data_IF_693476172612
#
_entry.id   IF_693476172612
#
_cell.length_a   1.000
_cell.length_b   1.000
_cell.length_c   1.000
_cell.angle_alpha   90.00
_cell.angle_beta   90.00
_cell.angle_gamma   90.00
#
_symmetry.space_group_name_H-M   'P 1'
#
loop_
_entity.id
_entity.type
_entity.pdbx_description
1 polymer ?
2 polymer ?
3 non-polymer ?
4 non-polymer ?
#
# COMPACT_ATOMS: atom_id res chain seq x y z
N UNK A 1 -21.78 -15.06 9.06
CA UNK A 1 -20.51 -15.43 8.35
C UNK A 1 -20.19 -14.36 7.27
N UNK A 2 -21.08 -13.44 7.04
CA UNK A 2 -20.82 -12.38 6.01
C UNK A 2 -19.76 -11.41 6.54
N UNK A 3 -18.58 -11.46 6.00
CA UNK A 3 -17.49 -10.55 6.48
C UNK A 3 -17.30 -9.42 5.45
N UNK A 4 -17.38 -8.19 5.90
CA UNK A 4 -17.19 -7.05 4.95
C UNK A 4 -15.90 -6.31 5.31
N UNK A 5 -14.87 -6.48 4.51
CA UNK A 5 -13.59 -5.79 4.79
C UNK A 5 -13.77 -4.27 4.62
N UNK A 6 -13.17 -3.49 5.47
CA UNK A 6 -13.32 -2.00 5.35
C UNK A 6 -14.65 -1.57 5.96
N UNK A 7 -14.66 -0.50 6.70
CA UNK A 7 -15.93 -0.03 7.32
C UNK A 7 -16.75 0.75 6.29
N UNK A 8 -17.01 2.00 6.53
CA UNK A 8 -17.80 2.82 5.57
C UNK A 8 -17.04 4.10 5.24
N UNK A 9 -15.83 4.23 5.71
CA UNK A 9 -15.04 5.46 5.44
C UNK A 9 -13.55 5.10 5.29
N UNK A 10 -13.06 4.23 6.14
CA UNK A 10 -11.62 3.85 6.05
C UNK A 10 -11.25 2.97 7.27
N UNK A 11 -12.08 2.01 7.59
CA UNK A 11 -11.78 1.13 8.76
C UNK A 11 -11.26 -0.22 8.26
N UNK A 12 -9.96 -0.39 8.22
CA UNK A 12 -9.39 -1.67 7.74
C UNK A 12 -9.51 -2.74 8.84
N UNK A 13 -10.57 -3.52 8.81
CA UNK A 13 -10.75 -4.57 9.85
C UNK A 13 -11.84 -5.56 9.40
N UNK A 14 -11.62 -6.83 9.63
CA UNK A 14 -12.64 -7.84 9.22
C UNK A 14 -13.90 -7.66 10.07
N UNK A 15 -15.04 -7.54 9.44
CA UNK A 15 -16.30 -7.35 10.21
C UNK A 15 -17.34 -8.38 9.76
N UNK A 16 -17.53 -9.40 10.57
CA UNK A 16 -16.80 -9.57 11.84
C UNK A 16 -15.41 -10.15 11.58
N UNK A 17 -14.58 -10.18 12.60
CA UNK A 17 -13.20 -10.73 12.43
C UNK A 17 -13.11 -12.12 13.07
N UNK A 18 -14.23 -12.69 13.41
CA UNK A 18 -14.23 -14.05 14.03
C UNK A 18 -15.65 -14.62 14.03
N UNK A 19 -15.90 -15.63 13.25
CA UNK A 19 -17.27 -16.22 13.19
C UNK A 19 -17.19 -17.74 13.32
N UNK A 20 -18.31 -18.40 13.50
CA UNK A 20 -18.29 -19.89 13.63
C UNK A 20 -19.18 -20.50 12.54
N UNK A 21 -18.67 -21.46 11.82
CA UNK A 21 -19.49 -22.10 10.74
C UNK A 21 -19.39 -23.63 10.86
N UNK A 22 -19.89 -24.34 9.89
CA UNK A 22 -19.82 -25.84 9.94
C UNK A 22 -19.48 -26.38 8.56
N UNK A 23 -19.36 -27.68 8.42
CA UNK A 23 -19.02 -28.27 7.10
C UNK A 23 -20.23 -28.16 6.17
N UNK A 24 -20.15 -27.31 5.19
CA UNK A 24 -21.30 -27.14 4.24
C UNK A 24 -21.65 -25.66 4.11
N UNK A 25 -21.19 -24.85 5.03
CA UNK A 25 -21.49 -23.38 4.96
C UNK A 25 -20.52 -22.70 4.01
N UNK A 26 -20.73 -21.44 3.72
CA UNK A 26 -19.81 -20.73 2.77
C UNK A 26 -19.36 -19.41 3.42
N UNK A 27 -18.09 -19.12 3.33
CA UNK A 27 -17.57 -17.84 3.93
C UNK A 27 -17.48 -16.79 2.83
N UNK A 28 -17.65 -15.53 3.18
CA UNK A 28 -17.58 -14.45 2.15
C UNK A 28 -16.70 -13.30 2.65
N UNK A 29 -15.98 -12.67 1.76
CA UNK A 29 -15.10 -11.53 2.16
C UNK A 29 -15.32 -10.36 1.19
N UNK A 30 -16.38 -9.60 1.39
CA UNK A 30 -16.66 -8.46 0.47
C UNK A 30 -15.82 -7.24 0.90
N UNK A 31 -15.04 -6.71 -0.01
CA UNK A 31 -14.20 -5.52 0.34
C UNK A 31 -14.94 -4.24 -0.07
N UNK A 32 -15.03 -3.29 0.83
CA UNK A 32 -15.74 -2.02 0.51
C UNK A 32 -14.72 -0.91 0.28
N UNK A 33 -14.02 -0.49 1.30
CA UNK A 33 -13.02 0.59 1.14
C UNK A 33 -11.68 0.14 1.73
N UNK A 34 -10.59 0.66 1.22
CA UNK A 34 -9.25 0.27 1.76
C UNK A 34 -8.70 -0.92 0.97
N UNK A 35 -9.19 -1.12 -0.24
CA UNK A 35 -8.70 -2.27 -1.07
C UNK A 35 -7.21 -2.06 -1.39
N UNK A 36 -6.58 -3.13 -1.81
CA UNK A 36 -7.21 -4.46 -1.96
C UNK A 36 -7.33 -5.16 -0.60
N UNK A 37 -8.25 -6.07 -0.47
CA UNK A 37 -8.43 -6.79 0.82
C UNK A 37 -8.40 -8.30 0.56
N UNK A 38 -7.52 -8.75 -0.30
CA UNK A 38 -7.44 -10.21 -0.60
C UNK A 38 -6.93 -10.96 0.64
N UNK A 39 -7.62 -11.97 1.07
CA UNK A 39 -7.18 -12.73 2.27
C UNK A 39 -6.48 -14.02 1.85
N UNK A 40 -5.58 -14.51 2.67
CA UNK A 40 -4.86 -15.77 2.33
C UNK A 40 -4.70 -16.63 3.58
N UNK A 41 -5.18 -17.84 3.55
CA UNK A 41 -5.07 -18.73 4.76
C UNK A 41 -3.61 -19.16 4.94
N UNK A 42 -3.10 -19.08 6.14
CA UNK A 42 -1.69 -19.48 6.40
C UNK A 42 -1.65 -20.93 6.90
N UNK A 43 -0.52 -21.57 6.80
CA UNK A 43 -0.40 -22.98 7.29
C UNK A 43 0.26 -22.99 8.67
N UNK A 44 -0.14 -22.11 9.55
CA UNK A 44 0.47 -22.07 10.91
C UNK A 44 -0.61 -22.32 11.96
N UNK A 45 -1.85 -22.06 11.62
CA UNK A 45 -2.96 -22.28 12.60
C UNK A 45 -4.02 -23.18 11.96
N UNK A 46 -3.63 -23.99 11.01
CA UNK A 46 -4.63 -24.90 10.35
C UNK A 46 -4.66 -26.22 11.11
N UNK A 47 -5.85 -26.78 11.24
CA UNK A 47 -6.07 -28.05 11.96
C UNK A 47 -5.61 -29.24 11.11
N UNK A 48 -6.22 -29.45 9.96
CA UNK A 48 -5.82 -30.60 9.10
C UNK A 48 -4.66 -30.18 8.19
N UNK A 49 -4.20 -31.06 7.35
CA UNK A 49 -3.07 -30.71 6.43
C UNK A 49 -3.60 -29.81 5.30
N UNK A 50 -3.81 -30.38 4.14
CA UNK A 50 -4.32 -29.58 2.98
C UNK A 50 -3.31 -28.48 2.62
N UNK A 51 -3.36 -27.99 1.41
CA UNK A 51 -2.40 -26.91 1.00
C UNK A 51 -3.01 -25.54 1.32
N UNK A 52 -2.18 -24.55 1.51
CA UNK A 52 -2.69 -23.19 1.83
C UNK A 52 -3.15 -22.50 0.54
N UNK A 53 -2.58 -22.87 -0.58
CA UNK A 53 -3.00 -22.25 -1.87
C UNK A 53 -4.40 -22.73 -2.26
N UNK A 54 -4.86 -23.80 -1.66
CA UNK A 54 -6.22 -24.31 -1.99
C UNK A 54 -7.28 -23.45 -1.31
N UNK A 55 -6.97 -22.90 -0.16
CA UNK A 55 -7.98 -22.05 0.55
C UNK A 55 -7.51 -20.59 0.58
N UNK A 56 -6.41 -20.29 -0.07
CA UNK A 56 -5.90 -18.89 -0.09
C UNK A 56 -6.12 -18.29 -1.48
N UNK A 57 -5.78 -17.04 -1.65
CA UNK A 57 -5.96 -16.39 -2.98
C UNK A 57 -4.62 -16.40 -3.75
N UNK A 58 -4.67 -16.17 -5.03
CA UNK A 58 -3.42 -16.16 -5.84
C UNK A 58 -2.94 -14.72 -6.05
N UNK A 59 -1.99 -14.51 -6.92
CA UNK A 59 -1.48 -13.13 -7.17
C UNK A 59 -2.32 -12.46 -8.27
N UNK A 60 -2.88 -13.23 -9.16
CA UNK A 60 -3.70 -12.63 -10.25
C UNK A 60 -5.10 -12.31 -9.73
N UNK A 61 -5.61 -13.10 -8.82
CA UNK A 61 -6.97 -12.84 -8.27
C UNK A 61 -6.86 -11.96 -7.02
N UNK A 62 -6.91 -10.66 -7.20
CA UNK A 62 -6.81 -9.75 -6.03
C UNK A 62 -8.12 -8.97 -5.88
N UNK A 63 -8.51 -8.67 -4.66
CA UNK A 63 -9.78 -7.91 -4.45
C UNK A 63 -9.45 -6.42 -4.37
N UNK A 64 -9.29 -5.77 -5.49
CA UNK A 64 -8.96 -4.32 -5.49
C UNK A 64 -10.22 -3.51 -5.82
N UNK A 65 -11.22 -4.14 -6.38
CA UNK A 65 -12.47 -3.40 -6.74
C UNK A 65 -13.48 -3.52 -5.59
N UNK A 66 -14.24 -2.46 -5.40
CA UNK A 66 -15.26 -2.41 -4.34
C UNK A 66 -16.52 -3.19 -4.76
N UNK A 67 -16.50 -4.49 -4.56
CA UNK A 67 -17.67 -5.33 -4.96
C UNK A 67 -17.25 -6.79 -5.07
N UNK A 68 -15.99 -7.03 -5.35
CA UNK A 68 -15.51 -8.44 -5.49
C UNK A 68 -15.54 -9.12 -4.12
N UNK A 69 -15.77 -10.41 -4.08
CA UNK A 69 -15.82 -11.12 -2.78
C UNK A 69 -15.04 -12.44 -2.87
N UNK A 70 -14.41 -12.85 -1.80
CA UNK A 70 -13.65 -14.13 -1.82
C UNK A 70 -14.39 -15.16 -0.97
N UNK A 71 -14.96 -16.15 -1.60
CA UNK A 71 -15.72 -17.20 -0.84
C UNK A 71 -14.84 -18.45 -0.68
N UNK A 72 -14.77 -18.99 0.51
CA UNK A 72 -13.94 -20.21 0.73
C UNK A 72 -14.83 -21.33 1.29
N UNK A 73 -14.99 -22.40 0.55
CA UNK A 73 -15.84 -23.53 1.04
C UNK A 73 -15.00 -24.46 1.90
N UNK A 74 -15.13 -24.38 3.19
CA UNK A 74 -14.33 -25.27 4.09
C UNK A 74 -15.19 -26.45 4.55
N UNK A 75 -14.61 -27.61 4.67
CA UNK A 75 -15.39 -28.81 5.12
C UNK A 75 -14.73 -29.44 6.34
N UNK A 76 -13.44 -29.26 6.50
CA UNK A 76 -12.74 -29.84 7.68
C UNK A 76 -13.20 -29.14 8.96
N UNK A 77 -13.15 -29.83 10.07
CA UNK A 77 -13.59 -29.21 11.36
C UNK A 77 -12.36 -28.73 12.13
N UNK A 78 -12.31 -27.46 12.44
CA UNK A 78 -11.14 -26.93 13.20
C UNK A 78 -11.16 -25.40 13.16
N UNK A 79 -10.13 -24.76 13.62
CA UNK A 79 -10.08 -23.26 13.61
C UNK A 79 -9.01 -22.79 12.63
N UNK A 80 -9.40 -22.13 11.57
CA UNK A 80 -8.39 -21.63 10.59
C UNK A 80 -8.01 -20.20 10.94
N UNK A 81 -7.10 -19.61 10.20
CA UNK A 81 -6.69 -18.21 10.50
C UNK A 81 -6.28 -17.49 9.21
N UNK A 82 -7.17 -16.74 8.63
CA UNK A 82 -6.83 -16.00 7.38
C UNK A 82 -6.54 -14.54 7.74
N UNK A 83 -5.84 -13.84 6.90
CA UNK A 83 -5.52 -12.41 7.21
C UNK A 83 -5.41 -11.60 5.92
N UNK A 84 -5.62 -10.31 6.01
CA UNK A 84 -5.53 -9.44 4.81
C UNK A 84 -4.07 -9.38 4.33
N UNK A 85 -3.79 -9.96 3.19
CA UNK A 85 -2.38 -9.96 2.68
C UNK A 85 -1.83 -8.53 2.65
N UNK A 86 -2.56 -7.64 2.02
CA UNK A 86 -2.16 -6.22 1.91
C UNK A 86 -2.36 -5.48 3.24
N UNK A 87 -2.41 -6.20 4.33
CA UNK A 87 -2.59 -5.55 5.67
C UNK A 87 -2.45 -6.59 6.78
N UNK A 88 -1.40 -7.38 6.73
CA UNK A 88 -1.22 -8.42 7.80
C UNK A 88 -0.67 -7.76 9.06
N UNK A 89 0.25 -6.84 8.91
CA UNK A 89 0.82 -6.15 10.10
C UNK A 89 -0.06 -4.96 10.48
N UNK A 90 -1.05 -4.66 9.68
CA UNK A 90 -1.96 -3.52 10.00
C UNK A 90 -2.79 -3.86 11.24
N UNK A 91 -3.58 -4.91 11.18
CA UNK A 91 -4.40 -5.29 12.37
C UNK A 91 -5.74 -5.88 11.92
N UNK A 92 -5.97 -5.97 10.63
CA UNK A 92 -7.27 -6.52 10.15
C UNK A 92 -7.09 -8.01 9.80
N UNK A 93 -7.55 -8.88 10.65
CA UNK A 93 -7.41 -10.35 10.38
C UNK A 93 -8.63 -11.09 10.93
N UNK A 94 -8.97 -12.22 10.35
CA UNK A 94 -10.16 -12.99 10.85
C UNK A 94 -9.79 -14.46 10.98
N UNK A 95 -10.72 -15.28 11.43
CA UNK A 95 -10.44 -16.74 11.58
C UNK A 95 -11.73 -17.54 11.36
N UNK A 96 -11.63 -18.66 10.68
CA UNK A 96 -12.86 -19.49 10.44
C UNK A 96 -12.97 -20.57 11.51
N UNK A 97 -13.93 -20.45 12.40
CA UNK A 97 -14.09 -21.48 13.47
C UNK A 97 -15.10 -22.53 13.01
N UNK A 98 -14.75 -23.31 12.02
CA UNK A 98 -15.69 -24.36 11.52
C UNK A 98 -15.64 -25.58 12.44
N UNK A 99 -16.77 -26.18 12.73
CA UNK A 99 -16.79 -27.37 13.62
C UNK A 99 -18.09 -28.16 13.39
N UNK B 1 0.03 2.52 2.46
CA UNK B 1 -1.18 2.93 1.73
C UNK B 1 -1.45 4.37 2.10
N UNK B 2 -2.22 5.05 1.32
CA UNK B 2 -2.48 6.47 1.59
C UNK B 2 -3.24 6.60 2.90
N UNK B 3 -3.98 5.58 3.28
CA UNK B 3 -4.77 5.65 4.55
C UNK B 3 -3.85 5.53 5.76
N UNK B 4 -2.70 4.92 5.61
CA UNK B 4 -1.76 4.79 6.77
C UNK B 4 -1.22 6.17 7.17
N UNK B 5 -0.91 6.99 6.20
CA UNK B 5 -0.39 8.35 6.51
C UNK B 5 -1.55 9.22 7.00
N UNK B 6 -2.69 9.12 6.39
CA UNK B 6 -3.84 9.95 6.82
C UNK B 6 -4.24 9.59 8.25
N UNK B 7 -4.31 8.34 8.55
CA UNK B 7 -4.73 7.95 9.90
C UNK B 7 -3.70 8.36 10.96
N UNK B 8 -2.40 8.49 10.62
CA UNK B 8 -1.38 8.81 11.72
C UNK B 8 -0.49 10.07 11.46
N UNK B 9 -0.65 10.77 10.40
CA UNK B 9 0.16 12.00 10.24
C UNK B 9 -0.85 13.12 10.03
N UNK B 10 -0.85 14.20 10.79
CA UNK B 10 -1.93 15.30 10.60
C UNK B 10 -1.79 16.01 9.23
N UNK B 11 -0.56 16.36 8.90
CA UNK B 11 -0.21 16.99 7.60
C UNK B 11 0.93 16.13 7.05
N UNK B 12 0.80 15.64 5.81
CA UNK B 12 1.79 14.68 5.15
C UNK B 12 3.15 15.30 4.73
N UNK B 13 3.31 16.59 4.94
CA UNK B 13 4.58 17.25 4.59
C UNK B 13 5.40 17.43 5.87
N UNK B 14 6.61 16.90 5.89
CA UNK B 14 7.47 17.01 7.12
C UNK B 14 8.20 18.36 7.13
N UNK B 15 8.92 18.68 8.20
CA UNK B 15 9.63 19.99 8.28
C UNK B 15 10.86 20.00 7.35
N UNK B 16 11.41 18.85 7.09
CA UNK B 16 12.58 18.76 6.18
C UNK B 16 12.08 18.71 4.74
N UNK B 17 10.77 18.73 4.56
CA UNK B 17 10.20 18.70 3.17
C UNK B 17 9.98 17.25 2.73
N UNK B 18 10.08 16.32 3.63
CA UNK B 18 9.89 14.91 3.24
C UNK B 18 8.41 14.53 3.36
N UNK B 19 7.89 13.84 2.36
CA UNK B 19 6.47 13.37 2.39
C UNK B 19 6.42 12.16 3.34
N UNK B 20 5.41 12.05 4.17
CA UNK B 20 5.33 10.94 5.22
C UNK B 20 5.41 9.50 4.66
N UNK B 21 5.06 9.29 3.40
CA UNK B 21 5.11 7.90 2.84
C UNK B 21 6.56 7.39 2.81
N UNK B 22 7.52 8.28 2.86
CA UNK B 22 8.96 7.84 2.81
C UNK B 22 9.38 7.21 4.15
N UNK B 23 8.47 7.19 5.12
CA UNK B 23 8.78 6.59 6.46
C UNK B 23 8.65 5.07 6.38
N UNK B 24 7.75 4.59 5.55
CA UNK B 24 7.58 3.12 5.38
C UNK B 24 7.95 2.73 3.94
N UNK B 25 7.79 3.65 2.99
CA UNK B 25 8.15 3.37 1.54
C UNK B 25 9.59 3.88 1.31
N UNK B 26 10.55 3.04 1.73
CA UNK B 26 12.02 3.41 1.77
C UNK B 26 12.82 3.29 0.44
N UNK B 27 12.26 2.88 -0.64
CA UNK B 27 13.09 2.85 -1.89
C UNK B 27 12.88 4.20 -2.58
N UNK B 28 13.86 4.80 -3.18
CA UNK B 28 13.57 6.11 -3.85
C UNK B 28 13.34 5.86 -5.34
N UNK B 29 12.16 6.21 -5.92
CA UNK B 29 11.88 6.00 -7.44
C UNK B 29 11.34 7.34 -8.05
N UNK B 30 11.71 7.72 -9.24
CA UNK B 30 11.37 9.09 -9.79
C UNK B 30 9.88 9.44 -9.91
N UNK B 31 9.51 10.65 -9.55
CA UNK B 31 8.08 11.07 -9.68
C UNK B 31 8.06 12.31 -10.57
N UNK B 32 7.06 12.47 -11.41
CA UNK B 32 7.01 13.67 -12.31
C UNK B 32 5.66 14.41 -12.19
N UNK B 33 5.64 15.68 -12.45
CA UNK B 33 4.37 16.42 -12.33
C UNK B 33 4.27 17.51 -13.41
N UNK B 34 3.26 17.45 -14.18
CA UNK B 34 3.08 18.48 -15.21
C UNK B 34 1.87 19.31 -14.80
N UNK B 35 2.03 20.60 -14.70
CA UNK B 35 0.89 21.51 -14.34
C UNK B 35 1.00 22.72 -15.28
N UNK B 36 -0.07 23.42 -15.55
CA UNK B 36 -0.02 24.56 -16.48
C UNK B 36 0.86 25.67 -15.88
N UNK B 37 1.55 26.46 -16.68
CA UNK B 37 2.44 27.53 -16.08
C UNK B 37 1.61 28.57 -15.30
N UNK B 38 0.44 28.86 -15.78
CA UNK B 38 -0.44 29.85 -15.10
C UNK B 38 -1.92 29.49 -15.35
N UNK B 39 -2.77 29.86 -14.43
CA UNK B 39 -4.23 29.56 -14.59
C UNK B 39 -5.05 30.78 -14.15
N UNK B 40 -6.26 30.90 -14.66
CA UNK B 40 -7.14 32.06 -14.29
C UNK B 40 -8.01 31.68 -13.07
N UNK B 41 -8.65 32.63 -12.49
CA UNK B 41 -9.46 32.36 -11.31
C UNK B 41 -10.68 31.54 -11.71
N UNK B 42 -11.15 30.71 -10.80
CA UNK B 42 -12.39 29.87 -11.03
C UNK B 42 -12.29 29.03 -12.32
N UNK B 43 -11.14 28.48 -12.60
CA UNK B 43 -11.01 27.65 -13.83
C UNK B 43 -10.55 26.25 -13.47
N UNK B 44 -10.92 25.28 -14.23
CA UNK B 44 -10.47 23.91 -13.94
C UNK B 44 -9.17 23.67 -14.67
N UNK B 45 -8.24 23.03 -14.03
CA UNK B 45 -6.98 22.70 -14.71
C UNK B 45 -6.61 21.26 -14.35
N UNK B 46 -5.64 20.73 -15.01
CA UNK B 46 -5.28 19.35 -14.71
C UNK B 46 -3.88 19.30 -14.13
N UNK B 47 -3.73 18.49 -13.14
CA UNK B 47 -2.39 18.27 -12.56
C UNK B 47 -2.03 16.84 -12.95
N UNK B 48 -1.05 16.65 -13.81
CA UNK B 48 -0.69 15.27 -14.26
C UNK B 48 0.56 14.74 -13.53
N UNK B 49 0.38 13.70 -12.74
CA UNK B 49 1.51 13.12 -11.96
C UNK B 49 1.94 11.79 -12.60
N UNK B 50 3.21 11.64 -12.79
CA UNK B 50 3.71 10.40 -13.41
C UNK B 50 4.54 9.61 -12.40
N UNK B 51 4.16 8.38 -12.17
CA UNK B 51 4.92 7.48 -11.27
C UNK B 51 5.40 6.32 -12.14
N UNK B 52 6.52 6.56 -12.82
CA UNK B 52 7.11 5.62 -13.83
C UNK B 52 7.82 4.37 -13.24
N UNK B 53 7.69 3.28 -13.94
CA UNK B 53 8.32 2.03 -13.48
C UNK B 53 8.37 1.02 -14.62
N UNK B 54 9.35 0.13 -14.50
CA UNK B 54 9.55 -0.98 -15.48
C UNK B 54 8.37 -1.93 -15.32
N UNK B 55 7.57 -2.06 -16.38
CA UNK B 55 6.28 -2.86 -16.35
C UNK B 55 6.45 -4.39 -16.17
N UNK B 56 7.57 -4.97 -16.53
CA UNK B 56 7.72 -6.47 -16.36
C UNK B 56 8.17 -6.78 -14.92
N UNK B 57 8.07 -5.78 -14.07
CA UNK B 57 8.50 -5.92 -12.64
C UNK B 57 7.47 -6.68 -11.82
N UNK B 58 7.95 -7.66 -11.08
CA UNK B 58 7.07 -8.50 -10.22
C UNK B 58 7.51 -8.33 -8.76
N UNK B 59 6.61 -7.93 -7.93
CA UNK B 59 6.96 -7.74 -6.52
C UNK B 59 6.49 -8.92 -5.68
N UNK B 60 6.91 -8.89 -4.45
CA UNK B 60 6.52 -9.95 -3.50
C UNK B 60 5.20 -9.54 -2.86
N UNK B 61 4.14 -10.25 -3.21
CA UNK B 61 2.77 -9.98 -2.63
C UNK B 61 2.81 -10.43 -1.17
N UNK B 62 1.96 -9.89 -0.31
CA UNK B 62 2.01 -10.24 1.18
C UNK B 62 1.76 -11.74 1.49
N UNK B 63 1.70 -12.58 0.49
CA UNK B 63 1.45 -14.04 0.72
C UNK B 63 2.60 -14.87 0.14
N UNK B 64 3.66 -14.23 -0.27
CA UNK B 64 4.82 -14.97 -0.83
C UNK B 64 4.73 -15.01 -2.35
N UNK B 65 3.56 -14.97 -2.92
CA UNK B 65 3.45 -15.03 -4.41
C UNK B 65 3.99 -13.75 -5.05
N UNK B 66 4.33 -13.79 -6.33
CA UNK B 66 4.87 -12.58 -7.03
C UNK B 66 3.73 -11.91 -7.82
N UNK B 67 3.68 -10.59 -7.83
CA UNK B 67 2.55 -9.94 -8.55
C UNK B 67 2.88 -8.53 -9.10
N UNK B 68 1.82 -7.89 -9.55
CA UNK B 68 1.91 -6.54 -10.16
C UNK B 68 1.99 -5.44 -9.11
N UNK B 69 2.31 -4.27 -9.58
CA UNK B 69 2.48 -3.12 -8.68
C UNK B 69 1.22 -2.27 -8.62
N UNK B 70 1.09 -1.63 -7.49
CA UNK B 70 -0.03 -0.70 -7.23
C UNK B 70 0.57 0.69 -7.04
N UNK B 71 -0.16 1.67 -7.51
CA UNK B 71 0.32 3.08 -7.42
C UNK B 71 -0.60 3.90 -6.51
N UNK B 72 -0.01 4.88 -5.86
CA UNK B 72 -0.76 5.79 -4.95
C UNK B 72 -0.15 7.19 -5.06
N UNK B 73 -0.84 8.19 -4.59
CA UNK B 73 -0.29 9.57 -4.71
C UNK B 73 -0.87 10.51 -3.66
N UNK B 74 -0.12 11.53 -3.35
CA UNK B 74 -0.55 12.56 -2.38
C UNK B 74 -0.26 13.93 -3.00
N UNK B 75 -1.31 14.68 -3.30
CA UNK B 75 -1.13 16.02 -3.93
C UNK B 75 -1.34 17.13 -2.90
N UNK B 76 -0.34 17.95 -2.69
CA UNK B 76 -0.45 19.06 -1.71
C UNK B 76 -0.52 20.40 -2.46
N UNK B 77 -1.69 20.97 -2.54
CA UNK B 77 -1.87 22.28 -3.25
C UNK B 77 -2.00 23.40 -2.20
N UNK B 78 -1.97 24.61 -2.66
CA UNK B 78 -2.09 25.74 -1.76
C UNK B 78 -3.51 25.85 -1.22
N UNK B 79 -3.66 26.61 -0.16
CA UNK B 79 -5.01 26.80 0.45
C UNK B 79 -5.89 27.54 -0.55
N UNK B 80 -7.11 27.08 -0.74
CA UNK B 80 -8.04 27.73 -1.71
C UNK B 80 -8.27 26.77 -2.89
N UNK B 81 -7.20 26.11 -3.32
CA UNK B 81 -7.32 25.14 -4.44
C UNK B 81 -8.00 23.87 -3.93
N UNK B 82 -8.88 23.30 -4.71
CA UNK B 82 -9.59 22.08 -4.26
C UNK B 82 -9.95 21.19 -5.45
N UNK B 83 -10.49 20.03 -5.18
CA UNK B 83 -10.88 19.07 -6.26
C UNK B 83 -12.06 19.66 -7.05
N UNK B 84 -11.90 19.75 -8.35
CA UNK B 84 -12.99 20.32 -9.22
C UNK B 84 -14.24 19.45 -9.11
N UNK B 85 -15.39 20.11 -8.94
CA UNK B 85 -16.73 19.45 -8.78
C UNK B 85 -17.10 18.75 -10.09
N UNK B 86 -17.91 17.74 -10.04
CA UNK B 86 -18.22 16.94 -11.25
C UNK B 86 -18.87 17.76 -12.37
N UNK B 87 -19.67 18.74 -12.02
CA UNK B 87 -20.36 19.57 -13.04
C UNK B 87 -19.36 20.44 -13.82
N UNK B 88 -18.25 20.76 -13.21
CA UNK B 88 -17.24 21.58 -13.93
C UNK B 88 -16.26 20.65 -14.65
N UNK B 89 -16.44 19.36 -14.55
CA UNK B 89 -15.50 18.41 -15.23
C UNK B 89 -15.99 18.13 -16.65
N UNK B 90 -15.21 18.53 -17.64
CA UNK B 90 -15.58 18.28 -19.07
C UNK B 90 -15.50 16.78 -19.35
N UNK B 91 -16.22 16.33 -20.35
CA UNK B 91 -16.27 14.89 -20.73
C UNK B 91 -14.95 14.45 -21.36
N UNK B 92 -14.21 15.38 -21.92
CA UNK B 92 -12.90 15.03 -22.53
C UNK B 92 -11.90 14.72 -21.42
N UNK B 93 -12.15 15.26 -20.25
CA UNK B 93 -11.24 14.99 -19.08
C UNK B 93 -11.90 13.94 -18.18
N UNK B 94 -13.17 13.69 -18.40
CA UNK B 94 -13.90 12.67 -17.58
C UNK B 94 -13.38 11.28 -17.95
N UNK B 95 -13.09 11.05 -19.20
CA UNK B 95 -12.54 9.74 -19.63
C UNK B 95 -11.06 9.71 -19.28
N UNK B 96 -10.48 10.87 -19.15
CA UNK B 96 -9.06 10.93 -18.79
C UNK B 96 -8.91 10.49 -17.33
N UNK B 97 -9.74 10.96 -16.44
CA UNK B 97 -9.61 10.57 -15.00
C UNK B 97 -10.06 9.12 -14.77
N UNK B 98 -10.44 8.43 -15.81
CA UNK B 98 -10.90 7.02 -15.65
C UNK B 98 -12.09 6.98 -14.70
N UNK B 99 -11.92 6.41 -13.53
CA UNK B 99 -13.03 6.35 -12.52
C UNK B 99 -12.41 6.35 -11.12
N UNK B 100 -11.40 7.13 -10.95
CA UNK B 100 -10.73 7.17 -9.65
C UNK B 100 -11.50 8.01 -8.65
N UNK B 101 -11.29 7.73 -7.42
CA UNK B 101 -11.91 8.50 -6.37
C UNK B 101 -10.80 9.27 -5.69
N UNK B 102 -10.81 10.55 -5.80
CA UNK B 102 -9.79 11.33 -5.09
C UNK B 102 -10.34 11.59 -3.70
N UNK B 103 -9.60 11.40 -2.69
CA UNK B 103 -10.15 11.69 -1.36
C UNK B 103 -9.41 12.88 -0.79
N UNK B 104 -9.99 13.52 0.17
CA UNK B 104 -9.27 14.61 0.84
C UNK B 104 -8.40 13.94 1.90
N UNK B 105 -7.23 14.48 2.20
CA UNK B 105 -6.32 13.85 3.24
C UNK B 105 -7.06 13.77 4.60
N UNK B 106 -7.68 14.89 4.98
CA UNK B 106 -8.55 15.03 6.24
C UNK B 106 -9.78 15.84 5.77
N UNK B 107 -10.93 15.82 6.38
CA UNK B 107 -12.14 16.54 5.79
C UNK B 107 -11.96 18.07 5.71
N UNK B 108 -11.12 18.58 6.60
CA UNK B 108 -10.81 20.05 6.71
C UNK B 108 -9.61 20.40 5.82
N UNK B 109 -8.92 19.44 5.34
CA UNK B 109 -7.82 19.75 4.42
C UNK B 109 -8.37 19.50 3.02
N UNK B 110 -9.08 20.43 2.43
CA UNK B 110 -9.62 20.17 1.04
C UNK B 110 -8.54 20.46 -0.01
N UNK B 111 -7.37 20.89 0.45
CA UNK B 111 -6.22 21.23 -0.47
C UNK B 111 -5.18 20.09 -0.50
N UNK B 112 -5.47 19.03 0.19
CA UNK B 112 -4.56 17.85 0.17
C UNK B 112 -5.38 16.69 -0.42
N UNK B 113 -4.96 16.15 -1.54
CA UNK B 113 -5.76 15.05 -2.16
C UNK B 113 -4.95 13.73 -2.20
N UNK B 114 -5.63 12.65 -1.97
CA UNK B 114 -4.94 11.35 -1.99
C UNK B 114 -5.69 10.42 -2.93
N UNK B 115 -4.98 9.50 -3.52
CA UNK B 115 -5.62 8.51 -4.44
C UNK B 115 -4.78 7.25 -4.36
N UNK B 116 -5.36 6.08 -4.45
CA UNK B 116 -4.54 4.83 -4.36
C UNK B 116 -5.01 4.02 -3.15
N UNK B 117 -4.76 2.72 -3.14
CA UNK B 117 -4.01 2.00 -4.20
C UNK B 117 -4.84 1.75 -5.47
N UNK B 118 -4.24 2.14 -6.60
CA UNK B 118 -4.86 1.97 -7.96
C UNK B 118 -3.90 1.07 -8.78
N UNK B 119 -4.41 0.41 -9.80
CA UNK B 119 -3.61 -0.56 -10.60
C UNK B 119 -2.44 0.14 -11.30
N UNK B 120 -1.27 -0.43 -11.25
CA UNK B 120 -0.07 0.23 -11.87
C UNK B 120 -0.16 0.31 -13.40
N UNK B 121 -0.35 -0.80 -14.07
CA UNK B 121 -0.42 -0.81 -15.57
C UNK B 121 -1.55 0.10 -16.09
N UNK B 122 -2.41 0.52 -15.23
CA UNK B 122 -3.50 1.39 -15.71
C UNK B 122 -3.21 2.84 -15.35
N UNK B 123 -2.90 3.11 -14.09
CA UNK B 123 -2.71 4.54 -13.66
C UNK B 123 -1.25 4.91 -13.34
N UNK B 124 -0.36 4.74 -14.29
CA UNK B 124 1.05 5.17 -14.05
C UNK B 124 1.02 6.70 -14.13
N UNK B 125 0.09 7.19 -14.90
CA UNK B 125 -0.09 8.65 -15.05
C UNK B 125 -1.49 8.98 -14.51
N UNK B 126 -1.56 9.86 -13.55
CA UNK B 126 -2.87 10.21 -12.96
C UNK B 126 -3.20 11.68 -13.26
N UNK B 127 -4.43 11.95 -13.49
CA UNK B 127 -4.82 13.33 -13.75
C UNK B 127 -5.72 13.81 -12.62
N UNK B 128 -5.29 14.78 -11.91
CA UNK B 128 -6.17 15.31 -10.84
C UNK B 128 -6.78 16.58 -11.40
N UNK B 129 -8.10 16.69 -11.36
CA UNK B 129 -8.81 17.90 -11.83
C UNK B 129 -8.88 18.96 -10.69
N UNK B 130 -8.16 20.01 -10.78
CA UNK B 130 -8.22 21.00 -9.67
C UNK B 130 -8.98 22.25 -10.09
N UNK B 131 -9.60 22.88 -9.14
CA UNK B 131 -10.31 24.13 -9.45
C UNK B 131 -9.50 25.27 -8.84
N UNK B 132 -9.10 26.23 -9.65
CA UNK B 132 -8.32 27.39 -9.11
C UNK B 132 -9.28 28.33 -8.37
N UNK B 133 -8.84 28.91 -7.31
CA UNK B 133 -9.68 29.80 -6.51
C UNK B 133 -9.85 31.18 -7.18
N UNK B 134 -10.68 31.98 -6.57
CA UNK B 134 -10.93 33.37 -7.05
C UNK B 134 -10.60 34.31 -5.90
N UNK B 135 -9.76 35.28 -6.18
CA UNK B 135 -9.32 36.23 -5.16
C UNK B 135 -10.46 37.14 -4.73
N UNK B 136 -11.23 37.65 -5.67
CA UNK B 136 -12.37 38.55 -5.31
C UNK B 136 -13.45 37.73 -4.58
N UNK B 137 -13.18 36.46 -4.40
CA UNK B 137 -14.14 35.56 -3.70
C UNK B 137 -13.48 34.95 -2.44
N UNK B 138 -12.20 35.18 -2.24
CA UNK B 138 -11.51 34.63 -1.01
C UNK B 138 -10.39 35.61 -0.65
N UNK B 139 -10.51 36.37 0.44
CA UNK B 139 -9.47 37.44 0.79
C UNK B 139 -8.06 36.91 1.18
N UNK B 140 -7.89 35.60 1.24
CA UNK B 140 -6.54 35.01 1.62
C UNK B 140 -5.81 34.50 0.36
N UNK B 141 -6.54 34.36 -0.70
CA UNK B 141 -5.92 33.91 -1.97
C UNK B 141 -5.55 35.16 -2.77
N UNK B 142 -4.46 35.11 -3.44
CA UNK B 142 -4.08 36.28 -4.22
C UNK B 142 -3.41 35.81 -5.49
N UNK B 143 -3.30 36.73 -6.41
CA UNK B 143 -2.60 36.43 -7.64
C UNK B 143 -1.13 36.34 -7.28
N UNK B 144 -0.56 35.22 -7.45
CA UNK B 144 0.86 35.07 -7.10
C UNK B 144 1.30 33.68 -7.48
N UNK B 145 2.58 33.45 -7.30
CA UNK B 145 3.17 32.11 -7.61
C UNK B 145 3.02 31.22 -6.38
N UNK B 146 2.47 30.04 -6.58
CA UNK B 146 2.26 29.11 -5.43
C UNK B 146 2.92 27.74 -5.72
N UNK B 147 3.38 27.14 -4.66
CA UNK B 147 4.04 25.82 -4.70
C UNK B 147 3.04 24.66 -4.74
N UNK B 148 3.42 23.63 -5.43
CA UNK B 148 2.58 22.40 -5.51
C UNK B 148 3.49 21.23 -5.21
N UNK B 149 3.15 20.38 -4.25
CA UNK B 149 4.04 19.23 -3.90
C UNK B 149 3.35 17.88 -4.16
N UNK B 150 4.06 16.93 -4.63
CA UNK B 150 3.43 15.64 -4.91
C UNK B 150 4.31 14.52 -4.39
N UNK B 151 3.68 13.50 -3.94
CA UNK B 151 4.42 12.30 -3.49
C UNK B 151 3.87 11.16 -4.33
N UNK B 152 4.70 10.32 -4.90
CA UNK B 152 4.17 9.19 -5.76
C UNK B 152 4.80 7.85 -5.35
N UNK B 153 4.00 6.83 -5.19
CA UNK B 153 4.57 5.53 -4.76
C UNK B 153 4.07 4.39 -5.65
N UNK B 154 4.88 3.41 -5.78
CA UNK B 154 4.48 2.25 -6.56
C UNK B 154 5.13 1.08 -5.87
N UNK B 155 4.37 0.13 -5.39
CA UNK B 155 5.01 -1.04 -4.73
C UNK B 155 4.59 -1.15 -3.27
N UNK B 156 4.78 -2.32 -2.70
CA UNK B 156 4.41 -2.57 -1.28
C UNK B 156 5.46 -1.94 -0.35
N UNK B 157 5.00 -1.42 0.76
CA UNK B 157 5.93 -0.75 1.73
C UNK B 157 6.71 -1.79 2.55
N UNK B 158 7.73 -1.35 3.25
CA UNK B 158 8.55 -2.29 4.06
C UNK B 158 8.16 -2.20 5.53
N UNK B 159 7.68 -1.07 6.00
CA UNK B 159 7.31 -0.97 7.45
C UNK B 159 5.80 -0.81 7.61
N UNK B 160 5.23 -1.44 8.65
CA UNK B 160 3.74 -1.36 8.94
C UNK B 160 3.49 -0.20 9.94
N UNK B 161 2.26 0.07 10.32
CA UNK B 161 1.98 1.21 11.23
C UNK B 161 2.50 0.95 12.66
N UNK B 162 2.68 -0.30 12.99
CA UNK B 162 3.14 -0.66 14.36
C UNK B 162 4.67 -0.80 14.39
N UNK B 163 5.35 -0.65 13.27
CA UNK B 163 6.85 -0.75 13.29
C UNK B 163 7.30 -2.15 12.83
N UNK B 164 6.37 -2.96 12.46
CA UNK B 164 6.74 -4.32 12.01
C UNK B 164 7.18 -4.25 10.55
N UNK B 165 8.13 -5.03 10.23
CA UNK B 165 8.56 -5.06 8.84
C UNK B 165 7.61 -5.98 8.10
N UNK B 166 7.53 -5.79 6.82
CA UNK B 166 6.68 -6.67 6.00
C UNK B 166 7.63 -7.66 5.33
N UNK B 167 7.12 -8.48 4.46
CA UNK B 167 8.01 -9.47 3.77
C UNK B 167 8.61 -8.81 2.52
N UNK B 168 8.44 -7.51 2.36
CA UNK B 168 8.99 -6.80 1.15
C UNK B 168 10.26 -6.00 1.52
N UNK B 169 11.09 -6.59 2.33
CA UNK B 169 12.33 -5.92 2.76
C UNK B 169 13.41 -6.97 3.07
N UNK B 170 14.58 -6.48 3.33
CA UNK B 170 15.69 -7.39 3.64
C UNK B 170 15.54 -7.89 5.06
N UNK B 171 15.96 -9.11 5.27
CA UNK B 171 15.94 -9.73 6.61
C UNK B 171 17.39 -9.78 7.10
N UNK B 172 17.67 -9.11 8.21
CA UNK B 172 19.07 -9.04 8.75
C UNK B 172 19.27 -9.91 10.00
N UNK B 173 20.44 -10.50 10.11
CA UNK B 173 20.78 -11.39 11.25
C UNK B 173 20.71 -10.61 12.56
N UNK B 174 20.01 -11.15 13.52
CA UNK B 174 19.90 -10.48 14.83
C UNK B 174 21.17 -10.73 15.64
N UNK B 175 22.09 -11.48 15.16
CA UNK B 175 23.32 -11.71 15.96
C UNK B 175 24.41 -12.28 15.07
N UNK B 176 25.64 -11.96 15.37
CA UNK B 176 26.74 -12.50 14.57
C UNK B 176 26.99 -13.94 15.01
N UNK B 177 27.90 -14.61 14.34
CA UNK B 177 28.24 -16.02 14.70
C UNK B 177 28.24 -16.92 13.45
N UNK B 178 28.13 -18.19 13.67
CA UNK B 178 28.11 -19.14 12.53
C UNK B 178 26.71 -19.76 12.43
N UNK B 179 26.23 -19.91 11.23
CA UNK B 179 24.90 -20.54 11.06
C UNK B 179 25.06 -22.04 11.34
N UNK B 180 24.35 -22.53 12.31
CA UNK B 180 24.47 -23.98 12.65
C UNK B 180 23.43 -24.78 11.87
N UNK B 181 22.29 -24.21 11.57
CA UNK B 181 21.27 -24.99 10.82
C UNK B 181 20.31 -24.06 10.07
N UNK B 182 19.78 -24.55 8.97
CA UNK B 182 18.81 -23.76 8.15
C UNK B 182 17.58 -24.64 7.90
N UNK B 183 16.52 -24.42 8.65
CA UNK B 183 15.30 -25.25 8.50
C UNK B 183 14.39 -24.72 7.39
N UNK B 184 14.39 -25.38 6.24
CA UNK B 184 13.49 -24.96 5.12
C UNK B 184 12.05 -25.28 5.53
N UNK B 185 11.19 -24.28 5.57
CA UNK B 185 9.75 -24.47 6.06
C UNK B 185 8.87 -25.25 5.07
N UNK B 186 7.95 -26.02 5.59
CA UNK B 186 7.06 -26.85 4.73
C UNK B 186 6.26 -25.95 3.77
N UNK B 187 5.58 -24.95 4.28
CA UNK B 187 4.75 -24.08 3.38
C UNK B 187 5.55 -22.83 2.94
N UNK B 188 6.85 -22.87 3.09
CA UNK B 188 7.69 -21.69 2.66
C UNK B 188 8.28 -20.98 3.88
N UNK B 189 9.37 -20.30 3.71
CA UNK B 189 9.96 -19.60 4.87
C UNK B 189 11.13 -20.40 5.41
N UNK B 190 11.81 -19.81 6.34
CA UNK B 190 12.98 -20.49 6.90
C UNK B 190 13.17 -20.13 8.38
N UNK B 191 13.84 -21.04 9.02
CA UNK B 191 14.23 -20.89 10.42
C UNK B 191 15.75 -21.01 10.41
N UNK B 192 16.45 -19.94 10.75
CA UNK B 192 17.95 -19.95 10.74
C UNK B 192 18.51 -19.95 12.17
N UNK B 193 19.32 -20.95 12.47
CA UNK B 193 19.93 -21.06 13.84
C UNK B 193 21.34 -20.45 13.83
N UNK B 194 21.54 -19.47 14.68
CA UNK B 194 22.85 -18.81 14.74
C UNK B 194 23.54 -19.13 16.07
N UNK B 195 24.73 -19.61 15.96
CA UNK B 195 25.50 -19.89 17.17
C UNK B 195 26.40 -18.69 17.42
N UNK B 196 26.00 -17.81 18.28
CA UNK B 196 26.90 -16.68 18.59
C UNK B 196 27.98 -17.23 19.50
N UNK B 197 29.01 -17.84 18.95
CA UNK B 197 30.09 -18.43 19.80
C UNK B 197 30.75 -17.34 20.66
N UNK B 198 30.64 -16.10 20.27
CA UNK B 198 31.27 -15.00 21.05
C UNK B 198 30.52 -14.78 22.37
N UNK B 199 29.22 -14.80 22.35
CA UNK B 199 28.46 -14.60 23.62
C UNK B 199 27.91 -15.93 24.12
N UNK B 200 28.31 -17.03 23.53
CA UNK B 200 27.78 -18.35 23.98
C UNK B 200 26.25 -18.31 23.97
N UNK B 201 25.68 -17.80 22.93
CA UNK B 201 24.21 -17.73 22.87
C UNK B 201 23.73 -18.26 21.52
N UNK B 202 22.59 -18.87 21.53
CA UNK B 202 22.02 -19.39 20.26
C UNK B 202 20.78 -18.54 19.94
N UNK B 203 20.64 -18.13 18.71
CA UNK B 203 19.44 -17.30 18.34
C UNK B 203 18.76 -17.89 17.11
N UNK B 204 17.46 -17.75 17.01
CA UNK B 204 16.71 -18.32 15.84
C UNK B 204 16.11 -17.18 15.01
N UNK B 205 16.64 -16.96 13.83
CA UNK B 205 16.11 -15.88 12.93
C UNK B 205 15.05 -16.47 12.01
N UNK B 206 13.85 -15.91 12.04
CA UNK B 206 12.75 -16.45 11.18
C UNK B 206 12.61 -15.63 9.89
N UNK B 207 12.63 -16.30 8.75
CA UNK B 207 12.51 -15.60 7.42
C UNK B 207 11.19 -16.00 6.74
N UNK B 208 10.49 -15.00 6.26
CA UNK B 208 9.17 -15.16 5.62
C UNK B 208 9.27 -15.74 4.21
N UNK B 209 8.14 -16.16 3.68
CA UNK B 209 8.09 -16.74 2.32
C UNK B 209 8.13 -15.63 1.28
N UNK B 210 8.69 -15.94 0.11
CA UNK B 210 8.82 -14.94 -1.02
C UNK B 210 10.27 -14.43 -1.08
N UNK B 211 11.02 -14.79 -0.06
CA UNK B 211 12.43 -14.34 0.05
C UNK B 211 13.41 -15.51 -0.07
N UNK B 212 14.48 -15.23 -0.76
CA UNK B 212 15.57 -16.22 -0.96
C UNK B 212 16.78 -15.76 -0.15
N UNK B 213 17.30 -16.63 0.64
CA UNK B 213 18.46 -16.25 1.46
C UNK B 213 19.74 -16.42 0.67
N UNK B 214 20.71 -15.64 1.03
CA UNK B 214 22.03 -15.75 0.41
C UNK B 214 22.96 -16.26 1.50
N UNK B 215 22.51 -17.19 2.31
CA UNK B 215 23.38 -17.71 3.41
C UNK B 215 23.41 -19.25 3.40
N UNK B 216 24.51 -19.82 3.78
CA UNK B 216 24.62 -21.30 3.79
C UNK B 216 24.99 -21.78 5.19
N UNK B 217 24.65 -22.99 5.50
CA UNK B 217 24.99 -23.55 6.83
C UNK B 217 26.51 -23.54 6.98
N UNK B 218 26.99 -23.23 8.17
CA UNK B 218 28.46 -23.22 8.43
C UNK B 218 29.06 -21.87 7.99
N UNK B 219 28.24 -20.92 7.67
CA UNK B 219 28.77 -19.61 7.23
C UNK B 219 28.87 -18.65 8.41
N UNK B 220 29.87 -17.82 8.39
CA UNK B 220 30.03 -16.83 9.48
C UNK B 220 29.21 -15.59 9.11
N UNK B 221 28.32 -15.20 9.96
CA UNK B 221 27.51 -14.00 9.66
C UNK B 221 27.80 -12.96 10.73
N UNK B 222 27.75 -11.70 10.39
CA UNK B 222 28.00 -10.63 11.41
C UNK B 222 26.64 -10.08 11.85
N UNK B 223 26.58 -9.31 12.90
CA UNK B 223 25.26 -8.76 13.32
C UNK B 223 24.75 -7.79 12.25
N UNK B 224 23.48 -7.84 11.92
CA UNK B 224 22.93 -6.88 10.89
C UNK B 224 23.28 -7.37 9.47
N UNK B 225 24.03 -8.43 9.34
CA UNK B 225 24.36 -8.92 7.98
C UNK B 225 23.06 -9.32 7.28
N UNK B 226 22.98 -9.02 6.02
CA UNK B 226 21.79 -9.33 5.24
C UNK B 226 21.66 -10.83 5.12
N UNK B 227 20.51 -11.36 5.46
CA UNK B 227 20.31 -12.83 5.40
C UNK B 227 19.70 -13.25 4.05
N UNK B 228 18.94 -12.40 3.43
CA UNK B 228 18.32 -12.76 2.11
C UNK B 228 18.46 -11.58 1.14
N UNK B 229 18.10 -11.73 -0.09
CA UNK B 229 18.22 -10.57 -1.00
C UNK B 229 17.10 -9.58 -0.69
N UNK B 230 17.22 -8.38 -1.18
CA UNK B 230 16.14 -7.40 -0.99
C UNK B 230 15.18 -7.55 -2.16
N UNK B 231 13.98 -8.01 -1.90
CA UNK B 231 12.95 -8.24 -2.95
C UNK B 231 12.12 -6.96 -3.24
N UNK B 232 12.59 -5.79 -2.92
CA UNK B 232 11.77 -4.56 -3.17
C UNK B 232 12.01 -4.01 -4.60
N UNK B 233 11.03 -3.99 -5.41
CA UNK B 233 11.24 -3.47 -6.79
C UNK B 233 10.49 -2.16 -6.95
N UNK B 234 9.89 -1.64 -5.90
CA UNK B 234 9.11 -0.36 -6.04
C UNK B 234 9.86 0.82 -5.40
N UNK B 235 9.18 1.92 -5.23
CA UNK B 235 9.86 3.09 -4.62
C UNK B 235 8.91 4.31 -4.48
N UNK B 236 9.36 5.23 -3.69
CA UNK B 236 8.62 6.47 -3.44
C UNK B 236 9.44 7.63 -4.01
N UNK B 237 8.77 8.56 -4.61
CA UNK B 237 9.46 9.73 -5.18
C UNK B 237 8.73 11.01 -4.74
N UNK B 238 9.39 12.13 -4.87
CA UNK B 238 8.78 13.43 -4.48
C UNK B 238 8.98 14.44 -5.63
N UNK B 239 8.02 15.31 -5.85
CA UNK B 239 8.16 16.30 -6.97
C UNK B 239 7.66 17.69 -6.53
N UNK B 240 7.91 18.68 -7.35
CA UNK B 240 7.50 20.06 -7.01
C UNK B 240 7.15 20.86 -8.28
N UNK B 241 6.24 21.75 -8.14
CA UNK B 241 5.87 22.57 -9.28
C UNK B 241 5.45 23.91 -8.74
N UNK B 242 5.44 24.88 -9.60
CA UNK B 242 5.01 26.23 -9.20
C UNK B 242 3.89 26.63 -10.16
N UNK B 243 2.84 27.22 -9.66
CA UNK B 243 1.72 27.63 -10.57
C UNK B 243 1.50 29.14 -10.45
N UNK B 244 1.08 29.76 -11.48
CA UNK B 244 0.86 31.20 -11.36
C UNK B 244 -0.63 31.47 -11.37
N UNK B 245 -1.19 31.90 -10.26
CA UNK B 245 -2.64 32.29 -10.26
C UNK B 245 -2.66 33.64 -10.97
N UNK B 246 -3.15 33.71 -12.18
CA UNK B 246 -3.06 34.99 -12.95
C UNK B 246 -4.32 35.88 -12.91
N UNK B 247 -4.05 37.16 -12.83
CA UNK B 247 -5.12 38.16 -12.89
C UNK B 247 -5.55 38.17 -14.35
N UNK B 248 -6.86 38.23 -14.56
CA UNK B 248 -7.48 38.20 -15.92
C UNK B 248 -7.19 39.46 -16.72
N UNK B 249 -6.57 40.40 -16.09
CA UNK B 249 -6.20 41.63 -16.80
C UNK B 249 -4.68 41.61 -16.97
N UNK B 250 -4.04 42.71 -16.64
CA UNK B 250 -2.55 42.80 -16.77
C UNK B 250 -2.06 44.07 -16.08
#
# INVERSE_FOLDING_TARGET
>A
VEVLLGGGDGSLAFLPGDFSVASGEEIVFKNNAGFPHNVVFDEDEIPSGVDAAKISMSEEDLLNAPGETYKVTLTEKGTYKFYCSPHQGAGMVGKVTVN
>B
YPIFAQQNYENPREATGRIVCANCHLASKPVDIEVPQAVLPDTVFEAVVKIPYDMQLKQVLANGKKGALNVGAVLILPEGFELAPPDRISPEMKEKIGNLSFQNYRPNKKNILVIGPVPGQKYSEITFPILAPDPATNKDVHFLKYPIYVGGNRGRGQIYPDGSKSNNTVYNATAGGIISKILRKEKGGYEITIVDASNERQVIDIIPRGLELLVSEGESIKLDQPLTSNPNVGGFGQGDAEIVLQDPLR
#
